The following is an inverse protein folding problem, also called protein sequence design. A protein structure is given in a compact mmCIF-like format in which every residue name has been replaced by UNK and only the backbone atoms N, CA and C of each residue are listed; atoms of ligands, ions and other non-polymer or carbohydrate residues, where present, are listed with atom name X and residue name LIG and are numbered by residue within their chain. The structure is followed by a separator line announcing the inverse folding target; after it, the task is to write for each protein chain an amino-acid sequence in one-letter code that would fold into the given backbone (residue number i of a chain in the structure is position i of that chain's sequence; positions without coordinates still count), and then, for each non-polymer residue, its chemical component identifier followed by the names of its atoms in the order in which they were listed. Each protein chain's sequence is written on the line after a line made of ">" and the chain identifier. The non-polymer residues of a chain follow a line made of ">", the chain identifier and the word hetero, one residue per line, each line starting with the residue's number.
data_IF_455815096791
#
_entry.id   IF_455815096791
#
_cell.length_a   1.000
_cell.length_b   1.000
_cell.length_c   1.000
_cell.angle_alpha   90.00
_cell.angle_beta   90.00
_cell.angle_gamma   90.00
#
_symmetry.space_group_name_H-M   'P 1'
#
loop_
_entity.id
_entity.type
_entity.pdbx_description
1 polymer ?
#
# COMPACT_ATOMS: atom_id res chain seq x y z
N UNK A 1 -7.26 35.79 9.66
CA UNK A 1 -5.24 35.16 9.56
C UNK A 1 -5.62 35.22 7.73
N UNK A 2 -4.02 34.86 7.19
CA UNK A 2 -3.90 34.18 5.62
C UNK A 2 -3.70 32.71 5.97
N UNK A 3 -4.16 32.16 4.96
CA UNK A 3 -4.47 30.99 4.78
C UNK A 3 -2.93 30.47 4.48
N UNK A 4 -2.40 29.31 5.71
CA UNK A 4 -0.58 28.92 4.90
C UNK A 4 -0.52 28.15 3.74
N UNK A 5 0.59 27.99 3.34
CA UNK A 5 0.74 27.84 2.04
C UNK A 5 0.64 26.40 1.12
N UNK A 6 0.18 25.56 2.62
CA UNK A 6 -0.05 23.95 2.25
C UNK A 6 -1.46 23.77 2.13
N UNK A 7 -2.65 24.41 2.37
CA UNK A 7 -3.79 24.34 2.39
C UNK A 7 -4.54 23.23 1.41
N UNK A 8 -3.74 23.39 0.29
CA UNK A 8 -4.44 22.89 -0.69
C UNK A 8 -3.73 21.10 -1.03
N UNK A 9 -2.97 20.79 0.11
CA UNK A 9 -2.32 19.48 -0.33
C UNK A 9 -3.31 18.35 0.11
N UNK A 10 -4.31 18.35 1.09
CA UNK A 10 -4.94 17.63 1.25
C UNK A 10 -6.04 17.20 0.14
N UNK A 11 -6.70 18.43 -0.47
CA UNK A 11 -7.66 18.38 -1.78
C UNK A 11 -6.42 17.30 -3.10
N UNK A 12 -5.16 17.96 -3.22
CA UNK A 12 -4.53 17.60 -4.17
C UNK A 12 -4.62 15.66 -4.17
N UNK A 13 -4.08 15.20 -2.97
CA UNK A 13 -4.18 13.68 -2.18
C UNK A 13 -5.49 13.42 -2.35
N UNK A 14 -6.67 13.33 -1.67
CA UNK A 14 -7.69 12.85 -2.12
C UNK A 14 -7.97 12.86 -4.17
N UNK A 15 -7.89 13.68 -4.39
CA UNK A 15 -8.11 13.74 -5.80
C UNK A 15 -7.80 12.21 -6.81
N UNK A 16 -6.09 11.56 -5.93
CA UNK A 16 -5.87 10.77 -6.48
C UNK A 16 -6.44 9.36 -6.07
N UNK A 17 -7.67 9.60 -5.45
CA UNK A 17 -8.34 8.22 -4.54
C UNK A 17 -7.60 8.03 -3.36
N UNK A 18 -6.46 8.82 -2.50
CA UNK A 18 -6.20 8.01 -1.65
C UNK A 18 -7.11 8.82 -0.24
N UNK A 19 -7.08 7.80 0.61
CA UNK A 19 -7.67 8.18 1.93
C UNK A 19 -7.52 8.90 2.47
N UNK A 20 -7.72 10.21 3.01
CA UNK A 20 -6.88 11.32 3.78
C UNK A 20 -7.42 11.73 5.05
N UNK A 21 -7.01 11.44 6.08
CA UNK A 21 -7.37 11.81 7.16
C UNK A 21 -7.43 13.09 7.55
N UNK A 22 -7.91 13.95 8.01
CA UNK A 22 -7.11 15.81 8.35
C UNK A 22 -7.52 15.55 10.01
N UNK A 23 -6.25 16.20 10.69
CA UNK A 23 -6.26 16.25 12.36
C UNK A 23 -6.11 17.36 12.63
N UNK A 24 -6.89 17.85 13.76
CA UNK A 24 -7.60 18.76 14.30
C UNK A 24 -6.48 19.65 14.41
N UNK A 25 -6.43 20.71 13.71
CA UNK A 25 -5.87 22.33 13.51
C UNK A 25 -4.70 21.87 12.51
N UNK A 26 -4.93 21.31 11.71
CA UNK A 26 -3.72 20.92 10.55
C UNK A 26 -3.34 22.14 9.09
N UNK A 27 -4.72 22.62 9.47
CA UNK A 27 -4.69 23.85 8.01
C UNK A 27 -4.08 25.01 8.68
N UNK A 28 -3.95 25.30 10.24
CA UNK A 28 -3.26 26.33 11.09
C UNK A 28 -1.87 26.16 11.10
N UNK A 29 -1.68 24.79 11.27
CA UNK A 29 -0.17 24.36 12.20
C UNK A 29 0.62 24.42 11.19
N UNK A 30 2.38 25.63 12.05
CA UNK A 30 3.26 25.60 11.51
C UNK A 30 4.19 25.87 12.75
N UNK A 31 5.09 25.37 12.42
CA UNK A 31 6.58 25.86 13.08
C UNK A 31 6.58 27.52 12.71
N UNK A 32 7.11 27.99 14.12
CA UNK A 32 7.59 29.13 14.45
C UNK A 32 9.38 29.31 13.91
N UNK A 33 10.24 28.24 13.46
CA UNK A 33 11.72 27.88 13.66
C UNK A 33 12.01 28.72 12.33
N UNK A 34 11.21 29.36 11.35
CA UNK A 34 11.98 29.94 10.12
C UNK A 34 10.54 30.16 9.26
N UNK A 35 11.11 30.51 8.26
CA UNK A 35 10.12 31.30 6.92
C UNK A 35 9.27 29.76 6.64
N UNK A 36 7.50 30.55 6.11
CA UNK A 36 7.03 29.59 5.71
C UNK A 36 7.63 28.56 4.09
N UNK A 37 7.02 27.58 4.17
CA UNK A 37 7.28 26.74 3.16
C UNK A 37 7.45 27.68 1.74
N UNK A 38 7.81 26.85 0.72
CA UNK A 38 7.30 27.04 -0.82
C UNK A 38 8.41 26.25 -1.70
N UNK A 39 7.48 24.87 -1.56
CA UNK A 39 8.44 23.86 -2.08
C UNK A 39 8.67 23.31 -3.30
N UNK A 40 9.93 23.18 -3.86
CA UNK A 40 9.82 22.76 -5.02
C UNK A 40 10.04 21.48 -5.50
N UNK A 41 10.26 20.36 -4.44
CA UNK A 41 9.97 18.85 -4.22
C UNK A 41 9.61 18.15 -3.07
N UNK A 42 9.74 16.93 -3.43
CA UNK A 42 9.12 15.95 -2.17
C UNK A 42 10.01 15.52 -1.42
N UNK A 43 9.93 15.11 -0.03
CA UNK A 43 10.71 14.78 0.69
C UNK A 43 10.18 13.39 2.02
N UNK A 44 10.87 12.28 1.29
CA UNK A 44 10.22 11.10 1.70
C UNK A 44 11.15 10.87 3.45
N UNK A 45 10.40 10.67 4.34
CA UNK A 45 10.74 10.33 5.53
C UNK A 45 10.48 9.05 5.86
N UNK A 46 11.12 7.80 7.26
CA UNK A 46 10.22 7.53 8.24
C UNK A 46 10.14 7.90 9.19
N UNK A 47 9.23 7.49 10.11
CA UNK A 47 9.22 8.15 11.49
C UNK A 47 10.30 7.38 12.63
N UNK A 48 10.78 6.20 11.96
CA UNK A 48 11.62 5.07 12.94
C UNK A 48 10.99 4.52 13.67
N UNK A 49 9.29 4.23 13.91
CA UNK A 49 8.40 3.84 14.70
C UNK A 49 8.26 2.11 14.09
N UNK A 50 8.17 1.46 15.06
CA UNK A 50 7.16 0.18 14.42
C UNK A 50 6.13 0.81 14.35
N UNK A 51 5.39 -0.01 13.29
CA UNK A 51 3.87 0.17 12.75
C UNK A 51 3.61 -1.38 11.92
N UNK A 52 2.15 -1.29 11.95
CA UNK A 52 1.34 -2.33 11.81
C UNK A 52 0.31 -2.63 11.32
N UNK A 53 -0.50 -3.73 10.42
CA UNK A 53 -1.91 -3.41 10.29
C UNK A 53 -2.49 -2.75 11.43
N UNK A 54 -2.45 -3.52 12.59
CA UNK A 54 -3.35 -3.32 14.14
C UNK A 54 -3.09 -1.71 14.49
N UNK A 55 -2.05 -1.09 14.51
CA UNK A 55 -1.64 -0.25 14.33
C UNK A 55 -1.00 0.45 13.84
N UNK A 56 -1.42 1.04 12.36
CA UNK A 56 -0.54 1.71 11.28
C UNK A 56 -0.32 3.17 11.44
N UNK A 57 -0.46 3.48 12.19
CA UNK A 57 -0.48 5.22 13.06
C UNK A 57 0.12 5.71 13.98
N UNK A 58 0.87 5.06 14.38
CA UNK A 58 1.13 4.98 16.05
C UNK A 58 2.06 6.50 16.13
N UNK A 59 2.84 6.92 14.99
CA UNK A 59 3.47 8.21 15.10
C UNK A 59 2.71 9.56 14.97
N UNK A 60 1.33 9.49 14.36
CA UNK A 60 0.40 10.75 14.46
C UNK A 60 0.79 11.97 15.09
N UNK A 61 1.02 11.49 16.27
CA UNK A 61 0.67 12.75 17.42
C UNK A 61 2.10 13.21 17.98
N UNK A 62 3.21 12.23 17.41
CA UNK A 62 4.18 12.66 17.73
C UNK A 62 5.19 13.21 16.31
N UNK A 63 4.25 13.03 15.14
CA UNK A 63 4.54 14.07 14.13
C UNK A 63 3.78 15.90 14.11
N UNK A 64 2.92 15.32 14.93
CA UNK A 64 2.34 17.07 15.11
C UNK A 64 2.78 17.94 16.60
N UNK A 65 3.57 16.94 17.31
CA UNK A 65 4.22 17.27 18.51
C UNK A 65 5.43 17.68 18.80
N UNK A 66 5.95 17.12 17.71
CA UNK A 66 7.81 16.78 17.66
C UNK A 66 8.37 15.73 18.83
N UNK A 67 9.28 16.12 19.14
CA UNK A 67 10.58 15.28 19.86
C UNK A 67 10.68 16.19 21.54
N UNK A 68 11.57 15.98 22.34
CA UNK A 68 12.24 16.84 22.98
C UNK A 68 13.08 17.81 22.46
N UNK A 69 13.82 17.04 21.25
CA UNK A 69 15.06 17.68 20.59
C UNK A 69 14.72 18.78 19.52
N UNK A 70 13.12 18.27 18.99
CA UNK A 70 13.06 18.94 18.01
C UNK A 70 11.11 19.20 18.27
N UNK A 71 10.78 19.87 18.09
CA UNK A 71 9.23 20.70 18.01
C UNK A 71 8.79 20.61 17.02
N UNK A 72 7.89 20.41 17.17
CA UNK A 72 6.76 19.65 15.93
C UNK A 72 6.38 21.04 15.25
N UNK A 73 5.72 20.62 13.87
CA UNK A 73 5.16 19.48 13.16
C UNK A 73 6.50 18.76 12.32
N UNK A 74 6.58 17.65 12.56
CA UNK A 74 7.85 16.80 11.91
C UNK A 74 7.48 16.70 10.45
N UNK A 75 6.56 17.02 9.81
CA UNK A 75 5.83 17.00 8.83
C UNK A 75 4.48 17.50 8.07
N UNK A 76 4.42 17.59 7.18
CA UNK A 76 3.45 18.02 5.83
C UNK A 76 2.42 17.16 5.85
N UNK A 77 2.36 15.62 5.85
CA UNK A 77 1.52 14.57 5.80
C UNK A 77 2.29 13.44 6.49
N UNK A 78 1.45 12.34 7.51
CA UNK A 78 1.93 11.45 7.53
C UNK A 78 0.74 10.11 6.78
N UNK A 79 2.06 8.93 6.57
CA UNK A 79 1.58 8.16 5.58
C UNK A 79 1.09 6.93 6.55
N UNK A 80 0.23 5.70 7.06
CA UNK A 80 -0.05 4.90 7.77
C UNK A 80 0.43 3.76 7.08
N UNK A 81 1.06 2.75 7.83
CA UNK A 81 1.32 1.46 7.49
C UNK A 81 0.10 0.61 6.52
N UNK A 82 -1.23 1.16 6.70
CA UNK A 82 -2.22 0.69 5.57
C UNK A 82 -1.94 1.54 4.42
N UNK A 83 -1.49 2.68 4.28
CA UNK A 83 -1.53 3.75 3.29
C UNK A 83 -2.41 4.50 3.82
N UNK A 84 -3.32 4.72 4.87
CA UNK A 84 -4.34 5.90 5.06
C UNK A 84 -3.02 7.13 5.29
N UNK A 85 -3.19 8.71 4.81
CA UNK A 85 -2.34 9.65 4.58
C UNK A 85 -3.01 10.66 5.93
N UNK A 86 -2.47 10.97 6.68
CA UNK A 86 -2.59 11.83 7.60
C UNK A 86 -2.39 13.25 7.59
N UNK A 87 -3.19 14.59 7.77
CA UNK A 87 -2.68 15.99 7.49
C UNK A 87 -2.47 16.07 8.99
N UNK A 88 -0.62 16.49 8.78
CA UNK A 88 -0.02 17.15 10.28
C UNK A 88 0.11 18.91 10.02
N UNK A 89 0.50 19.14 8.83
CA UNK A 89 0.49 20.66 9.33
C UNK A 89 0.12 21.38 7.44
N UNK A 90 -0.53 22.76 7.32
CA UNK A 90 -0.34 23.37 6.17
C UNK A 90 1.10 24.79 5.79
N UNK A 91 1.45 25.01 7.07
CA UNK A 91 2.65 25.61 7.01
C UNK A 91 4.41 24.99 7.28
N UNK A 92 5.01 25.77 7.90
CA UNK A 92 6.31 25.14 8.07
C UNK A 92 6.50 23.78 8.73
N UNK A 93 7.47 22.65 8.31
CA UNK A 93 6.85 21.53 9.05
C UNK A 93 8.94 21.37 9.65
N UNK A 94 9.31 20.92 10.55
CA UNK A 94 10.46 20.53 11.34
C UNK A 94 10.97 19.48 10.95
N UNK A 95 11.24 19.01 9.03
CA UNK A 95 11.59 17.83 8.72
C UNK A 95 12.98 17.50 8.27
N UNK A 96 13.56 18.28 7.34
CA UNK A 96 14.56 18.50 6.83
C UNK A 96 15.78 18.95 7.01
N UNK A 97 15.80 20.04 8.45
CA UNK A 97 16.78 20.94 8.08
C UNK A 97 17.54 21.24 7.20
N UNK A 98 19.08 21.65 6.83
CA UNK A 98 19.62 22.03 6.15
C UNK A 98 20.47 20.92 5.27
N UNK A 99 19.54 21.17 3.93
CA UNK A 99 20.12 20.33 2.42
C UNK A 99 21.12 20.58 1.48
N UNK A 100 21.61 19.59 1.30
CA UNK A 100 22.41 19.58 0.27
C UNK A 100 22.00 19.87 -1.10
N UNK A 101 22.30 20.07 -2.29
CA UNK A 101 21.41 19.93 -3.75
C UNK A 101 21.33 18.84 -3.95
N UNK A 102 20.42 18.25 -4.42
CA UNK A 102 19.65 16.51 -4.62
C UNK A 102 19.09 16.44 -5.39
N UNK A 103 19.87 16.49 -6.95
CA UNK A 103 19.22 16.83 -8.69
C UNK A 103 18.76 17.84 -8.42
N UNK A 104 17.33 18.02 -9.43
CA UNK A 104 17.06 19.56 -9.57
C UNK A 104 16.97 20.36 -7.98
N UNK A 105 16.79 19.96 -6.69
CA UNK A 105 16.62 20.95 -6.19
C UNK A 105 17.82 21.22 -4.94
N UNK A 106 17.91 22.46 -5.03
CA UNK A 106 19.09 23.33 -4.52
C UNK A 106 19.53 22.98 -3.40
N UNK A 107 20.65 23.68 -2.60
CA UNK A 107 21.12 23.33 -1.23
C UNK A 107 20.57 24.65 -0.51
N UNK A 108 20.31 24.18 0.23
CA UNK A 108 19.46 25.22 1.44
C UNK A 108 18.35 25.12 2.36
N UNK A 109 17.27 25.85 2.95
CA UNK A 109 16.51 25.08 3.83
C UNK A 109 15.75 24.54 3.57
N UNK A 110 16.25 23.09 3.66
CA UNK A 110 15.16 21.65 3.48
C UNK A 110 13.28 21.93 4.16
N UNK A 111 13.20 22.81 4.77
CA UNK A 111 12.17 22.86 5.90
C UNK A 111 11.59 23.56 4.52
N UNK A 112 11.77 24.43 3.57
CA UNK A 112 11.39 25.49 2.71
C UNK A 112 11.28 24.56 1.34
N UNK A 113 12.09 23.67 0.88
CA UNK A 113 12.07 23.68 -0.34
C UNK A 113 11.47 22.48 -0.44
N UNK A 114 11.01 21.82 0.26
CA UNK A 114 9.94 20.46 0.45
C UNK A 114 8.82 20.41 0.74
N UNK A 115 7.95 19.88 0.12
CA UNK A 115 6.65 18.60 1.07
C UNK A 115 6.94 17.47 1.82
N UNK A 116 7.41 17.67 3.24
CA UNK A 116 7.80 16.26 3.73
C UNK A 116 6.94 15.31 4.00
N UNK A 117 6.70 14.23 3.66
CA UNK A 117 6.18 12.77 3.43
C UNK A 117 6.72 11.81 5.15
N UNK A 118 6.01 11.80 6.34
CA UNK A 118 7.05 10.86 6.70
C UNK A 118 5.73 9.54 6.91
N UNK A 119 6.62 8.26 6.67
CA UNK A 119 6.00 6.94 6.39
C UNK A 119 6.20 6.45 8.03
N UNK A 120 4.98 5.42 8.57
CA UNK A 120 5.20 4.84 9.70
C UNK A 120 5.47 3.64 9.79
N UNK A 121 6.74 4.04 9.63
CA UNK A 121 7.50 2.42 10.04
C UNK A 121 9.24 2.46 10.32
N UNK A 122 9.31 1.35 11.05
CA UNK A 122 10.91 1.30 11.58
C UNK A 122 12.17 2.12 10.87
N UNK A 123 12.33 1.36 9.73
CA UNK A 123 13.24 1.56 8.79
C UNK A 123 14.52 1.23 8.97
N UNK A 124 15.42 0.37 9.63
CA UNK A 124 16.09 -0.41 9.93
C UNK A 124 16.19 -2.19 9.91
N UNK A 125 15.25 -2.43 10.33
CA UNK A 125 14.94 -4.20 10.45
C UNK A 125 13.04 -4.29 9.71
N UNK A 126 12.23 -3.50 9.60
CA UNK A 126 11.35 -3.11 8.96
C UNK A 126 10.94 -2.24 7.62
N UNK A 127 11.05 -2.45 6.62
CA UNK A 127 10.45 -1.93 5.38
C UNK A 127 8.84 -1.37 5.43
N UNK A 128 8.38 -0.92 4.51
CA UNK A 128 6.95 0.32 4.59
C UNK A 128 6.33 -1.16 4.17
N UNK A 129 4.85 -0.91 4.36
CA UNK A 129 3.85 -2.04 3.77
C UNK A 129 4.14 -2.09 1.82
N UNK A 130 3.26 -2.90 1.35
CA UNK A 130 2.41 -2.78 -0.20
C UNK A 130 1.86 -1.13 -0.40
N UNK A 131 0.80 -1.31 0.32
CA UNK A 131 -0.37 -0.35 0.65
C UNK A 131 0.40 1.22 0.99
N UNK A 132 1.15 1.18 2.09
CA UNK A 132 2.23 2.54 2.21
C UNK A 132 2.48 3.05 1.15
N UNK A 133 4.10 2.01 0.51
CA UNK A 133 4.23 2.67 -0.58
C UNK A 133 3.94 2.82 -2.01
N UNK A 134 2.88 2.30 -2.25
CA UNK A 134 2.06 2.53 -3.56
C UNK A 134 1.02 4.16 -2.78
N UNK A 135 1.22 4.58 -1.82
CA UNK A 135 -0.04 5.57 -1.18
C UNK A 135 1.22 6.72 -1.08
N UNK A 136 2.45 6.25 -1.13
CA UNK A 136 3.32 7.08 -1.36
C UNK A 136 3.46 8.12 -2.55
N UNK A 137 3.51 6.82 -3.49
CA UNK A 137 3.98 6.79 -4.69
C UNK A 137 2.97 7.94 -5.52
N UNK A 138 1.65 7.28 -5.09
CA UNK A 138 0.70 8.52 -5.50
C UNK A 138 0.50 10.21 -5.07
N UNK A 139 0.94 10.15 -3.29
CA UNK A 139 0.52 11.16 -3.18
C UNK A 139 2.14 12.20 -3.51
N UNK A 140 3.04 11.34 -3.78
CA UNK A 140 4.48 12.35 -3.99
C UNK A 140 4.09 12.65 -5.67
N UNK A 141 3.61 11.88 -7.01
CA UNK A 141 3.21 12.35 -7.75
C UNK A 141 2.27 13.14 -8.26
N UNK A 142 0.99 13.31 -7.19
CA UNK A 142 0.23 14.33 -7.25
C UNK A 142 1.05 15.53 -6.46
N UNK A 143 1.63 15.52 -5.35
CA UNK A 143 2.37 16.91 -4.96
C UNK A 143 3.34 17.55 -6.37
N UNK A 144 3.82 17.05 -7.02
CA UNK A 144 5.20 17.28 -7.78
C UNK A 144 4.17 17.61 -8.88
N UNK A 145 3.45 17.01 -9.77
CA UNK A 145 2.28 17.25 -10.45
C UNK A 145 1.62 18.72 -10.14
N UNK A 146 1.10 19.06 -8.73
CA UNK A 146 0.92 20.14 -8.57
C UNK A 146 1.79 21.67 -8.39
N UNK A 147 2.61 21.21 -8.11
CA UNK A 147 4.10 21.91 -7.75
C UNK A 147 5.01 22.50 -9.61
N UNK A 148 4.57 21.35 -10.67
CA UNK A 148 4.89 21.40 -11.66
C UNK A 148 6.02 21.04 -11.66
N UNK A 149 6.61 20.28 -10.71
CA UNK A 149 8.11 19.85 -10.49
C UNK A 149 8.14 18.81 -11.38
N UNK A 150 9.54 18.15 -11.52
CA UNK A 150 9.73 17.20 -12.53
C UNK A 150 9.63 15.85 -11.19
N UNK A 151 9.42 14.54 -12.04
CA UNK A 151 9.50 13.49 -11.09
C UNK A 151 11.02 13.37 -9.72
N UNK A 152 12.01 13.92 -10.39
CA UNK A 152 13.00 13.66 -10.45
C UNK A 152 13.13 14.54 -8.95
N UNK A 153 12.39 15.68 -8.67
CA UNK A 153 12.27 16.55 -7.39
C UNK A 153 12.10 15.52 -6.15
N UNK A 154 11.72 14.35 -6.38
CA UNK A 154 11.29 13.46 -5.14
C UNK A 154 12.72 12.87 -4.71
N UNK A 155 13.08 12.75 -3.32
CA UNK A 155 13.89 12.82 -2.67
C UNK A 155 13.95 12.06 -1.52
N UNK A 156 14.66 11.29 -0.84
CA UNK A 156 14.87 10.53 0.35
C UNK A 156 15.92 11.61 1.41
N UNK A 157 15.79 11.45 2.66
CA UNK A 157 16.35 12.40 3.87
C UNK A 157 17.48 12.06 3.33
N UNK A 158 17.99 10.68 3.39
CA UNK A 158 19.38 10.49 3.14
C UNK A 158 20.58 11.21 2.09
N UNK A 159 19.45 11.37 0.90
CA UNK A 159 20.14 12.13 -0.49
C UNK A 159 20.63 13.85 -0.14
N UNK A 160 19.26 14.35 0.59
CA UNK A 160 19.69 15.83 0.93
C UNK A 160 20.18 15.82 1.97
N UNK A 161 20.50 14.78 2.92
CA UNK A 161 20.98 15.12 4.27
C UNK A 161 22.40 15.46 4.53
N UNK A 162 22.88 16.85 5.51
CA UNK A 162 24.58 17.38 5.56
C UNK A 162 25.12 16.36 6.92
N UNK A 163 24.02 15.43 7.38
CA UNK A 163 24.49 15.00 9.14
C UNK A 163 24.42 13.57 8.87
N UNK A 164 24.16 12.57 7.58
CA UNK A 164 24.42 11.72 7.36
C UNK A 164 23.34 10.48 7.77
N UNK A 165 21.59 11.02 7.65
CA UNK A 165 20.48 10.68 8.29
C UNK A 165 20.20 9.22 6.76
N UNK A 166 19.75 8.27 7.47
CA UNK A 166 19.66 6.85 6.56
C UNK A 166 18.61 6.65 5.73
N UNK A 167 16.85 7.56 6.30
CA UNK A 167 15.83 7.21 6.16
C UNK A 167 15.49 8.35 4.32
N UNK A 168 14.55 7.47 3.77
CA UNK A 168 13.56 6.51 4.06
C UNK A 168 14.16 5.65 3.76
N UNK A 169 14.84 4.47 5.16
CA UNK A 169 15.41 2.38 5.13
C UNK A 169 14.43 1.92 3.95
N UNK A 170 15.26 1.23 3.72
CA UNK A 170 14.27 0.09 2.70
C UNK A 170 13.84 0.61 1.44
N UNK A 171 13.92 1.43 1.16
CA UNK A 171 13.11 2.42 -0.36
C UNK A 171 14.38 2.17 -0.86
N UNK A 172 14.85 1.88 -2.03
CA UNK A 172 15.70 2.38 -3.09
C UNK A 172 14.46 3.58 -3.72
N UNK A 173 15.35 4.74 -3.63
CA UNK A 173 14.90 6.18 -4.29
C UNK A 173 14.80 6.20 -5.78
N UNK A 174 15.98 5.22 -6.56
CA UNK A 174 15.90 5.76 -7.62
C UNK A 174 14.88 4.56 -8.31
N UNK A 175 14.95 3.51 -7.55
CA UNK A 175 13.62 2.77 -7.65
C UNK A 175 12.33 3.50 -7.59
N UNK A 176 12.20 3.80 -6.56
CA UNK A 176 10.99 5.08 -6.27
C UNK A 176 10.67 6.13 -7.40
N UNK A 177 11.95 6.73 -8.23
CA UNK A 177 11.81 7.77 -8.82
C UNK A 177 11.44 7.27 -9.99
N UNK A 178 11.96 5.70 -10.44
CA UNK A 178 11.61 5.18 -11.81
C UNK A 178 9.81 5.07 -11.62
N UNK A 179 9.35 4.24 -10.74
CA UNK A 179 7.88 4.56 -10.67
C UNK A 179 7.07 5.34 -10.89
N UNK A 180 7.77 6.86 -9.74
CA UNK A 180 6.93 7.69 -10.10
C UNK A 180 6.64 8.10 -11.50
N UNK A 181 7.56 7.97 -12.41
CA UNK A 181 7.43 8.51 -14.25
C UNK A 181 6.78 7.21 -14.70
N UNK A 182 6.75 6.14 -14.62
CA UNK A 182 5.88 4.90 -14.72
C UNK A 182 4.48 4.97 -14.35
N UNK A 183 3.57 5.48 -14.69
CA UNK A 183 2.38 6.07 -14.55
C UNK A 183 2.08 4.47 -14.53
N UNK A 184 1.43 3.60 -13.24
CA UNK A 184 1.30 2.57 -13.22
C UNK A 184 -0.18 2.37 -14.29
N UNK A 185 0.18 1.48 -15.59
CA UNK A 185 -0.85 1.01 -16.30
C UNK A 185 -2.22 0.12 -15.49
N UNK A 186 -1.89 0.50 -14.31
CA UNK A 186 -2.79 -0.72 -13.46
C UNK A 186 -3.56 0.11 -12.91
N UNK A 187 -3.93 1.45 -13.00
CA UNK A 187 -4.57 2.03 -12.37
C UNK A 187 -5.94 2.32 -13.78
N UNK A 188 -5.94 1.96 -14.82
CA UNK A 188 -6.99 1.80 -15.60
C UNK A 188 -6.98 0.28 -16.13
N UNK A 189 -7.64 -0.48 -14.84
CA UNK A 189 -8.25 -1.35 -15.38
C UNK A 189 -8.87 -1.52 -16.65
N UNK A 190 -8.59 -2.10 -17.85
CA UNK A 190 -10.23 -1.84 -19.33
C UNK A 190 -11.03 -2.67 -18.25
N UNK A 191 -12.73 -2.18 -18.46
CA UNK A 191 -13.70 -3.01 -18.42
C UNK A 191 -13.48 -4.80 -18.29
N UNK A 192 -12.87 -4.85 -19.50
CA UNK A 192 -12.68 -6.63 -19.35
C UNK A 192 -11.72 -7.16 -18.00
N UNK A 193 -10.65 -5.86 -18.00
CA UNK A 193 -9.36 -6.95 -17.18
C UNK A 193 -10.15 -6.61 -15.63
N UNK A 194 -11.11 -5.94 -15.38
CA UNK A 194 -11.79 -5.11 -14.53
C UNK A 194 -12.82 -6.68 -14.05
N UNK A 195 -13.96 -7.19 -15.85
CA UNK A 195 -14.79 -8.04 -15.68
C UNK A 195 -13.89 -9.52 -15.41
N UNK A 196 -13.01 -9.66 -15.97
CA UNK A 196 -11.94 -10.70 -15.28
C UNK A 196 -11.10 -11.12 -13.86
N UNK A 197 -11.08 -9.87 -13.55
CA UNK A 197 -10.75 -9.67 -11.92
C UNK A 197 -11.99 -9.95 -11.00
N UNK A 198 -13.11 -9.40 -11.22
CA UNK A 198 -14.41 -10.08 -10.46
C UNK A 198 -15.03 -11.60 -10.72
N UNK A 199 -14.83 -11.96 -12.23
CA UNK A 199 -14.90 -13.53 -12.16
C UNK A 199 -13.60 -14.27 -11.43
N UNK A 200 -12.46 -14.22 -11.41
CA UNK A 200 -11.46 -14.85 -10.68
C UNK A 200 -11.81 -14.77 -9.22
N UNK A 201 -12.34 -13.34 -8.85
CA UNK A 201 -12.77 -13.21 -7.13
C UNK A 201 -13.88 -14.01 -7.27
N UNK A 202 -15.18 -13.96 -8.01
CA UNK A 202 -16.15 -15.05 -7.74
C UNK A 202 -16.31 -16.24 -8.16
N UNK A 203 -15.16 -16.75 -8.74
CA UNK A 203 -14.89 -18.15 -8.71
C UNK A 203 -14.25 -18.91 -7.70
N UNK A 204 -13.32 -17.86 -6.88
CA UNK A 204 -12.29 -18.04 -5.70
C UNK A 204 -13.03 -18.24 -4.89
N UNK A 205 -13.75 -16.96 -4.34
CA UNK A 205 -14.16 -16.65 -3.28
C UNK A 205 -15.95 -16.97 -3.03
N UNK A 206 -16.44 -17.24 -4.14
CA UNK A 206 -17.94 -17.27 -4.42
C UNK A 206 -18.97 -15.48 -4.82
N UNK A 207 -20.18 -15.72 -4.57
CA UNK A 207 -20.37 -14.25 -4.93
C UNK A 207 -20.94 -13.68 -4.00
N UNK A 208 -20.83 -12.11 -3.76
CA UNK A 208 -21.13 -11.11 -3.09
C UNK A 208 -21.93 -10.48 -2.78
N UNK A 209 -22.45 -10.18 -1.27
CA UNK A 209 -23.13 -9.95 -0.57
C UNK A 209 -24.16 -8.25 -1.00
N UNK A 210 -24.78 -7.95 -0.67
CA UNK A 210 -25.23 -6.81 -1.22
C UNK A 210 -24.57 -5.61 -0.20
N UNK A 211 -23.51 -5.78 0.76
CA UNK A 211 -22.57 -4.98 1.47
C UNK A 211 -21.41 -5.25 0.90
N UNK A 212 -20.88 -6.67 -0.36
CA UNK A 212 -20.17 -6.98 -0.58
C UNK A 212 -18.85 -7.86 0.12
N UNK A 213 -20.09 -8.02 1.33
CA UNK A 213 -19.08 -9.10 2.28
C UNK A 213 -19.55 -10.43 1.47
N UNK A 214 -18.23 -11.67 1.58
CA UNK A 214 -18.25 -12.95 0.94
C UNK A 214 -19.15 -13.58 1.26
N UNK A 215 -20.21 -14.16 0.29
CA UNK A 215 -20.95 -15.10 0.70
C UNK A 215 -20.68 -17.20 0.55
N UNK A 216 -19.46 -16.89 -0.11
CA UNK A 216 -19.02 -18.29 -0.83
C UNK A 216 -20.19 -18.87 -1.49
N UNK A 217 -19.44 -20.01 -2.17
CA UNK A 217 -20.60 -20.72 -2.83
C UNK A 217 -21.17 -21.62 -2.23
N UNK A 218 -22.73 -21.84 -2.31
CA UNK A 218 -23.32 -22.99 -1.41
C UNK A 218 -23.47 -24.18 -1.95
N UNK A 219 -23.02 -24.85 -0.91
CA UNK A 219 -22.16 -26.50 -0.62
C UNK A 219 -23.53 -26.77 0.83
N UNK A 220 -23.58 -28.26 0.71
CA UNK A 220 -24.14 -29.04 1.71
C UNK A 220 -23.48 -28.95 3.04
N UNK A 221 -22.13 -27.83 3.19
CA UNK A 221 -21.77 -27.98 4.68
C UNK A 221 -22.10 -26.44 4.87
N UNK A 222 -23.01 -25.75 4.32
CA UNK A 222 -23.08 -24.52 4.16
C UNK A 222 -22.16 -23.43 3.16
N UNK A 223 -21.89 -22.15 3.11
CA UNK A 223 -21.18 -21.41 2.17
C UNK A 223 -19.81 -21.62 2.20
N UNK A 224 -18.95 -21.38 1.42
CA UNK A 224 -17.61 -22.25 1.55
C UNK A 224 -16.73 -21.62 0.07
N UNK A 225 -15.81 -20.87 0.22
CA UNK A 225 -14.92 -20.14 -0.53
C UNK A 225 -13.92 -21.46 -1.53
N UNK A 226 -13.80 -21.35 -2.82
CA UNK A 226 -12.98 -22.67 -3.30
C UNK A 226 -12.08 -22.79 -2.03
N UNK A 227 -10.88 -22.24 -1.50
CA UNK A 227 -9.93 -22.10 -0.39
C UNK A 227 -10.45 -23.07 0.58
N UNK A 228 -11.57 -23.05 1.21
CA UNK A 228 -12.15 -23.96 2.51
C UNK A 228 -12.88 -24.84 2.03
N UNK A 229 -13.17 -25.28 0.62
CA UNK A 229 -13.60 -26.52 0.56
C UNK A 229 -12.76 -27.27 -0.19
N UNK A 230 -11.14 -26.63 -0.41
CA UNK A 230 -9.46 -27.21 -0.75
C UNK A 230 -8.97 -27.57 0.47
N UNK A 231 -9.51 -27.18 1.83
CA UNK A 231 -9.13 -27.55 3.00
C UNK A 231 -9.73 -28.46 3.34
N UNK A 232 -11.22 -28.32 3.10
CA UNK A 232 -12.04 -29.89 3.86
C UNK A 232 -11.68 -30.98 3.26
N UNK A 233 -11.65 -30.79 1.87
CA UNK A 233 -11.01 -32.09 0.85
C UNK A 233 -9.72 -32.73 1.55
N UNK A 234 -8.79 -31.52 1.58
CA UNK A 234 -7.15 -32.17 2.28
C UNK A 234 -7.47 -32.60 3.92
N UNK A 235 -8.40 -32.18 4.17
CA UNK A 235 -8.77 -32.63 5.66
C UNK A 235 -9.14 -34.04 6.14
N UNK A 236 -10.14 -34.12 5.00
CA UNK A 236 -10.67 -35.66 4.69
C UNK A 236 -10.06 -36.64 4.06
N UNK A 237 -8.71 -36.50 3.56
CA UNK A 237 -8.23 -37.35 3.04
C UNK A 237 -6.89 -37.42 4.24
N UNK A 238 -6.14 -36.56 5.10
CA UNK A 238 -5.64 -36.99 6.04
C UNK A 238 -6.55 -37.84 6.76
N UNK A 239 -7.53 -37.24 6.98
CA UNK A 239 -8.57 -38.40 8.56
C UNK A 239 -8.62 -39.66 8.07
N UNK A 240 -9.26 -39.66 6.86
CA UNK A 240 -9.04 -41.19 5.78
C UNK A 240 -7.67 -42.37 6.10
N UNK A 241 -7.07 -41.35 5.78
CA UNK A 241 -5.48 -42.55 5.88
C UNK A 241 -4.89 -42.42 7.68
N UNK A 242 -5.40 -41.86 8.61
CA UNK A 242 -5.06 -42.05 9.74
C UNK A 242 -6.06 -42.75 10.80
N UNK A 243 -7.28 -43.40 10.25
CA UNK A 243 -8.07 -44.48 10.91
C UNK A 243 -8.98 -44.95 10.11
N UNK A 244 -9.58 -45.36 9.60
CA UNK A 244 -10.74 -45.71 8.86
C UNK A 244 -12.25 -45.16 9.45
N UNK A 245 -11.91 -45.67 10.92
CA UNK A 245 -13.23 -45.92 12.24
C UNK A 245 -13.44 -44.36 13.05
N UNK A 246 -12.74 -43.33 12.93
CA UNK A 246 -12.78 -42.35 13.86
C UNK A 246 -13.24 -41.06 13.08
N UNK A 247 -14.66 -41.00 12.73
CA UNK A 247 -15.24 -39.84 11.90
C UNK A 247 -16.37 -38.76 13.54
N UNK A 248 -15.88 -38.51 14.56
CA UNK A 248 -15.94 -37.38 15.49
C UNK A 248 -15.16 -37.14 16.15
N UNK A 249 -15.21 -35.62 15.74
CA UNK A 249 -14.29 -34.55 16.75
C UNK A 249 -12.38 -34.38 16.41
N UNK A 250 -12.54 -33.51 15.57
CA UNK A 250 -11.24 -33.16 15.49
C UNK A 250 -11.15 -31.77 15.34
N UNK A 251 -10.18 -30.46 15.85
CA UNK A 251 -10.38 -28.84 15.91
C UNK A 251 -9.68 -28.40 14.78
N UNK A 252 -9.86 -27.13 14.60
CA UNK A 252 -9.20 -26.79 13.31
C UNK A 252 -7.93 -26.67 13.11
N UNK A 253 -6.34 -26.57 11.77
CA UNK A 253 -5.58 -26.62 11.88
C UNK A 253 -4.65 -25.41 11.48
N UNK A 254 -3.59 -25.61 11.90
CA UNK A 254 -2.66 -24.07 12.38
C UNK A 254 -1.65 -24.04 10.59
N UNK A 255 -1.91 -22.50 9.81
CA UNK A 255 -1.57 -22.21 8.66
C UNK A 255 -0.21 -22.64 8.45
N UNK A 256 0.89 -22.65 9.39
CA UNK A 256 1.80 -23.40 8.59
C UNK A 256 1.97 -24.79 8.71
N UNK A 257 1.30 -25.27 8.97
CA UNK A 257 1.47 -27.03 8.93
C UNK A 257 0.88 -27.40 7.32
N UNK A 258 -0.11 -26.04 6.44
CA UNK A 258 -0.69 -26.46 5.19
C UNK A 258 0.61 -25.96 3.89
N UNK A 259 1.39 -25.34 4.57
CA UNK A 259 2.28 -24.29 3.83
C UNK A 259 3.51 -25.59 3.04
N UNK A 260 3.55 -26.06 4.72
CA UNK A 260 4.78 -27.28 4.62
C UNK A 260 3.89 -28.66 4.14
N UNK A 261 2.98 -29.07 3.98
CA UNK A 261 2.23 -30.06 2.92
C UNK A 261 2.50 -29.78 1.53
N UNK A 262 2.32 -28.60 1.21
CA UNK A 262 2.14 -28.22 -0.10
C UNK A 262 3.89 -28.33 -0.71
N UNK A 263 4.63 -27.84 0.03
CA UNK A 263 6.01 -28.03 -0.17
C UNK A 263 6.91 -29.25 -0.42
N UNK A 264 5.66 -30.09 0.17
CA UNK A 264 6.12 -31.97 0.70
C UNK A 264 5.86 -32.73 -0.61
N UNK A 265 5.09 -32.05 -1.06
CA UNK A 265 4.24 -32.78 -2.16
C UNK A 265 5.28 -32.97 -3.68
N UNK A 266 5.46 -34.41 -4.15
CA UNK A 266 6.71 -34.60 -5.19
C UNK A 266 6.16 -34.44 -6.51
N UNK A 267 6.90 -33.69 -7.15
CA UNK A 267 6.91 -32.97 -8.58
C UNK A 267 5.86 -33.67 -9.30
N UNK A 268 6.38 -35.11 -9.54
CA UNK A 268 4.95 -35.80 -10.00
C UNK A 268 3.69 -35.76 -9.43
N UNK A 269 3.27 -35.67 -8.85
CA UNK A 269 1.59 -35.30 -8.24
C UNK A 269 1.43 -34.22 -8.17
N UNK A 270 2.07 -32.89 -8.15
CA UNK A 270 1.63 -31.62 -8.13
C UNK A 270 1.47 -31.16 -9.43
N UNK A 271 2.40 -32.29 -10.78
CA UNK A 271 2.59 -31.50 -12.32
C UNK A 271 1.12 -31.90 -12.70
N UNK A 272 0.21 -32.35 -12.56
CA UNK A 272 -1.23 -32.79 -13.19
C UNK A 272 -2.46 -32.39 -12.44
N UNK A 273 -2.04 -31.53 -11.42
CA UNK A 273 -3.12 -31.05 -10.55
C UNK A 273 -2.80 -29.77 -10.93
N UNK A 274 -1.97 -28.94 -11.25
CA UNK A 274 -1.54 -27.80 -11.94
C UNK A 274 -2.03 -28.08 -13.65
N UNK A 275 -1.59 -29.35 -13.83
CA UNK A 275 -1.68 -29.70 -15.25
C UNK A 275 -3.46 -29.30 -15.50
N UNK A 276 -4.39 -29.98 -14.63
CA UNK A 276 -5.78 -29.88 -14.89
C UNK A 276 -6.55 -28.74 -14.70
N UNK A 277 -5.94 -27.95 -13.75
CA UNK A 277 -6.55 -26.20 -13.53
C UNK A 277 -6.01 -25.27 -14.51
N UNK A 278 -4.87 -25.82 -15.21
CA UNK A 278 -4.55 -24.69 -16.90
C UNK A 278 -5.80 -25.52 -17.60
N UNK A 279 -5.70 -26.86 -17.79
CA UNK A 279 -6.87 -27.13 -18.76
C UNK A 279 -8.25 -27.01 -18.57
N UNK A 280 -8.91 -27.04 -17.44
CA UNK A 280 -9.93 -26.65 -17.42
C UNK A 280 -10.04 -24.65 -17.39
N UNK A 281 -9.16 -24.13 -17.12
CA UNK A 281 -9.15 -22.70 -17.57
C UNK A 281 -9.41 -22.65 -18.91
N UNK A 282 -8.43 -23.11 -20.20
CA UNK A 282 -8.38 -23.10 -21.66
C UNK A 282 -9.69 -23.59 -22.11
N UNK A 283 -10.18 -25.07 -21.57
CA UNK A 283 -11.73 -25.21 -21.85
C UNK A 283 -12.97 -24.28 -21.86
N UNK A 284 -12.58 -23.14 -21.43
CA UNK A 284 -13.45 -22.39 -20.44
C UNK A 284 -13.40 -20.50 -21.53
N UNK A 285 -12.33 -20.71 -21.95
CA UNK A 285 -12.25 -19.11 -22.64
C UNK A 285 -12.89 -19.54 -24.35
N UNK A 286 -14.11 -18.73 -24.47
CA UNK A 286 -14.71 -18.72 -25.77
C UNK A 286 -13.68 -18.40 -26.93
N UNK A 287 -13.98 -18.97 -28.28
CA UNK A 287 -12.85 -19.00 -28.97
C UNK A 287 -13.33 -17.29 -29.72
N UNK A 288 -12.28 -16.66 -30.46
CA UNK A 288 -12.46 -15.05 -30.72
C UNK A 288 -13.52 -15.24 -31.88
N UNK A 289 -14.43 -16.10 -32.54
CA UNK A 289 -15.52 -15.83 -33.16
C UNK A 289 -16.86 -16.11 -31.74
N UNK A 290 -16.84 -16.62 -30.81
CA UNK A 290 -17.78 -16.57 -30.17
C UNK A 290 -17.61 -15.41 -29.14
N UNK A 291 -16.40 -14.72 -29.10
CA UNK A 291 -16.13 -13.28 -28.84
C UNK A 291 -17.18 -12.32 -29.60
N UNK A 292 -17.08 -12.34 -30.83
CA UNK A 292 -17.33 -11.14 -31.87
C UNK A 292 -18.70 -11.19 -32.02
N UNK A 293 -19.30 -12.50 -31.85
CA UNK A 293 -21.44 -12.63 -31.78
C UNK A 293 -21.64 -12.06 -30.45
N UNK A 294 -21.21 -11.69 -29.61
CA UNK A 294 -21.57 -11.08 -27.96
C UNK A 294 -21.21 -9.57 -28.03
N UNK A 295 -20.57 -9.22 -28.70
CA UNK A 295 -20.37 -7.67 -28.94
C UNK A 295 -21.11 -6.80 -30.04
N UNK A 296 -22.18 -7.42 -30.55
CA UNK A 296 -23.59 -6.64 -31.15
C UNK A 296 -24.24 -6.01 -30.16
N UNK A 297 -24.80 -5.07 -30.29
CA UNK A 297 -25.60 -4.25 -29.31
C UNK A 297 -27.31 -4.74 -29.48
#
# INVERSE_FOLDING_TARGET
>A
MVALPLVWLADVLRATGLTVVETDGWRNRTATSGPLPDPVGVLEHHTATPASYENPAPSVQLCIDGRPDLAGPLCHAMIGFDGVVHMIAAGRANHAGRARASGPVPAGDGNILYVGFEWDYQGVDQGPSPEQYDAALEATRAVLNHLGSPMDAARGHKETSVTGKIDPGHVDMDQFRAQLGNRKQEDVMTPEQDAILRRLETELLGPRGPKGEIQGWQTDLGPRTIVAMLVDLVNEVVAKQQNPAAAAQAPAPDAEAIKAAFQALPPDQAAPLLAELVRIQQARQPTPEQYAQRSQP
#
